data_IF_155340297695
#
_entry.id   IF_155340297695
#
_cell.length_a   1.000
_cell.length_b   1.000
_cell.length_c   1.000
_cell.angle_alpha   90.00
_cell.angle_beta   90.00
_cell.angle_gamma   90.00
#
_symmetry.space_group_name_H-M   'P 1'
#
loop_
_entity.id
_entity.type
_entity.pdbx_description
1 polymer ?
#
# COMPACT_ATOMS: atom_id res chain seq x y z
N UNK A 1 -46.26 -7.10 10.97
CA UNK A 1 -45.16 -5.91 10.14
C UNK A 1 -44.90 -6.47 9.29
N UNK A 2 -45.11 -7.03 8.15
CA UNK A 2 -44.70 -7.10 7.08
C UNK A 2 -43.83 -6.08 6.09
N UNK A 3 -42.24 -6.33 5.83
CA UNK A 3 -41.67 -5.43 4.93
C UNK A 3 -42.12 -6.15 3.51
N UNK A 4 -41.88 -4.47 2.69
CA UNK A 4 -42.81 -4.60 1.61
C UNK A 4 -41.40 -5.45 0.67
N UNK A 5 -41.48 -5.71 -0.67
CA UNK A 5 -40.86 -6.56 -1.78
C UNK A 5 -39.89 -6.11 -2.26
N UNK A 6 -40.12 -4.50 -2.09
CA UNK A 6 -38.98 -3.76 -2.94
C UNK A 6 -37.26 -3.87 -3.58
N UNK A 7 -37.07 -5.41 -3.24
CA UNK A 7 -35.78 -5.99 -3.26
C UNK A 7 -34.91 -6.27 -4.30
N UNK A 8 -35.84 -5.94 -5.47
CA UNK A 8 -34.74 -6.27 -6.69
C UNK A 8 -34.51 -5.42 -7.38
N UNK A 9 -34.51 -4.07 -7.18
CA UNK A 9 -34.29 -2.69 -7.84
C UNK A 9 -33.58 -2.11 -7.30
N UNK A 10 -31.69 -2.07 -7.72
CA UNK A 10 -30.64 -1.00 -6.67
C UNK A 10 -29.92 -1.42 -5.60
N UNK A 11 -29.66 -3.02 -5.97
CA UNK A 11 -28.49 -3.22 -4.87
C UNK A 11 -26.84 -2.96 -4.63
N UNK A 12 -26.78 -1.73 -6.32
CA UNK A 12 -25.32 -1.04 -5.99
C UNK A 12 -24.59 -0.41 -5.39
N UNK A 13 -25.70 0.95 -5.08
CA UNK A 13 -25.32 1.79 -4.34
C UNK A 13 -25.40 1.84 -2.83
N UNK A 14 -26.41 1.45 -2.17
CA UNK A 14 -26.63 1.76 -0.72
C UNK A 14 -25.81 0.84 0.12
N UNK A 15 -25.28 0.84 0.68
CA UNK A 15 -24.29 0.56 1.73
C UNK A 15 -25.38 -0.37 3.05
N UNK A 16 -25.36 -1.26 3.71
CA UNK A 16 -26.36 -1.58 4.52
C UNK A 16 -25.59 -0.66 5.75
N UNK A 17 -26.69 -0.50 6.24
CA UNK A 17 -27.09 1.30 7.63
C UNK A 17 -26.23 -0.48 8.47
N UNK A 18 -25.35 0.07 9.57
CA UNK A 18 -24.96 -0.23 10.51
C UNK A 18 -26.14 -0.54 11.69
N UNK A 19 -26.60 -0.99 12.33
CA UNK A 19 -26.89 -0.66 13.71
C UNK A 19 -26.07 0.09 14.87
N UNK A 20 -26.88 0.73 15.89
CA UNK A 20 -25.40 1.77 16.44
C UNK A 20 -25.33 1.10 17.87
N UNK A 21 -25.39 -0.01 17.78
CA UNK A 21 -25.39 -0.68 18.64
C UNK A 21 -25.46 -2.36 18.26
N UNK A 22 -24.33 -2.61 17.47
CA UNK A 22 -24.75 -4.39 17.16
C UNK A 22 -24.33 -5.70 18.05
N UNK A 23 -25.21 -6.53 17.90
CA UNK A 23 -25.06 -7.63 18.48
C UNK A 23 -24.79 -8.27 17.74
N UNK A 24 -23.85 -9.81 18.43
CA UNK A 24 -24.14 -10.79 17.67
C UNK A 24 -24.70 -11.48 16.60
N UNK A 25 -25.87 -11.55 17.19
CA UNK A 25 -27.38 -11.70 16.17
C UNK A 25 -27.59 -10.99 15.09
N UNK A 26 -27.38 -9.45 15.20
CA UNK A 26 -27.36 -8.59 13.72
C UNK A 26 -25.96 -8.81 12.98
N UNK A 27 -24.91 -9.18 13.58
CA UNK A 27 -23.42 -10.01 12.77
C UNK A 27 -23.71 -11.09 12.23
N UNK A 28 -24.52 -12.09 12.77
CA UNK A 28 -25.03 -13.53 11.90
C UNK A 28 -26.16 -13.22 11.09
N UNK A 29 -27.27 -12.36 11.25
CA UNK A 29 -28.25 -11.96 10.29
C UNK A 29 -27.32 -10.95 9.16
N UNK A 30 -26.36 -9.92 9.24
CA UNK A 30 -25.76 -9.37 8.13
C UNK A 30 -25.18 -10.16 7.30
N UNK A 31 -24.06 -11.42 8.03
CA UNK A 31 -23.46 -12.18 7.39
C UNK A 31 -24.18 -13.02 6.19
N UNK A 32 -25.03 -13.95 7.08
CA UNK A 32 -26.23 -14.80 5.82
C UNK A 32 -26.39 -13.89 4.94
N UNK A 33 -27.19 -12.53 5.32
CA UNK A 33 -27.52 -11.72 3.86
C UNK A 33 -26.57 -11.08 2.87
N UNK A 34 -25.20 -11.06 3.06
CA UNK A 34 -24.35 -10.79 2.59
C UNK A 34 -24.11 -11.79 1.45
N UNK A 35 -23.87 -13.09 2.61
CA UNK A 35 -23.78 -14.28 1.49
C UNK A 35 -24.90 -14.83 0.37
N UNK A 36 -25.89 -14.59 1.09
CA UNK A 36 -27.35 -14.50 0.23
C UNK A 36 -27.53 -14.06 -0.69
N UNK A 37 -26.68 -12.94 -0.91
CA UNK A 37 -26.75 -11.78 -2.20
C UNK A 37 -25.52 -11.34 -2.81
N UNK A 38 -24.62 -12.71 -2.50
CA UNK A 38 -23.53 -12.74 -3.35
C UNK A 38 -22.03 -11.31 -3.25
N UNK A 39 -22.55 -10.85 -2.18
CA UNK A 39 -21.25 -9.87 -2.12
C UNK A 39 -19.91 -10.28 -2.37
N UNK A 40 -19.36 -9.27 -3.05
CA UNK A 40 -18.13 -9.45 -3.41
C UNK A 40 -17.33 -9.43 -2.33
N UNK A 41 -16.25 -10.48 -1.95
CA UNK A 41 -15.51 -11.29 -0.91
C UNK A 41 -15.02 -10.23 0.31
N UNK A 42 -14.28 -9.33 -0.44
CA UNK A 42 -13.28 -8.05 -0.10
C UNK A 42 -14.62 -7.41 1.01
N UNK A 43 -15.65 -6.63 -0.19
CA UNK A 43 -16.41 -6.15 0.71
C UNK A 43 -17.15 -6.66 1.67
N UNK A 44 -17.60 -8.13 1.96
CA UNK A 44 -18.70 -8.53 3.07
C UNK A 44 -17.76 -8.84 4.25
N UNK A 45 -15.68 -9.14 4.12
CA UNK A 45 -15.17 -8.78 5.09
C UNK A 45 -15.07 -7.19 6.11
N UNK A 46 -15.02 -6.27 4.68
CA UNK A 46 -15.21 -4.86 5.27
C UNK A 46 -16.21 -4.54 6.06
N UNK A 47 -17.22 -4.88 6.15
CA UNK A 47 -18.73 -5.03 6.18
C UNK A 47 -18.63 -6.28 7.98
N UNK A 48 -18.52 -6.75 7.61
CA UNK A 48 -18.25 -7.44 9.14
C UNK A 48 -17.46 -7.15 9.82
N UNK A 49 -16.30 -6.86 9.54
CA UNK A 49 -15.22 -6.48 10.30
C UNK A 49 -15.99 -5.41 10.94
N UNK A 50 -16.02 -4.34 10.37
CA UNK A 50 -16.50 -2.98 10.83
C UNK A 50 -17.91 -3.14 12.23
N UNK A 51 -18.91 -4.07 11.82
CA UNK A 51 -19.27 -4.41 12.86
C UNK A 51 -19.42 -4.76 13.86
N UNK A 52 -18.35 -6.01 13.99
CA UNK A 52 -17.64 -6.81 15.07
C UNK A 52 -16.78 -5.74 15.90
N UNK A 53 -16.12 -4.79 14.95
CA UNK A 53 -15.10 -3.91 15.74
C UNK A 53 -16.06 -3.24 16.61
N UNK A 54 -17.35 -2.47 16.30
CA UNK A 54 -18.27 -1.69 17.11
C UNK A 54 -18.98 -2.41 18.27
N UNK A 55 -19.20 -3.87 17.45
CA UNK A 55 -20.02 -4.78 18.79
C UNK A 55 -18.86 -4.85 19.70
N UNK A 56 -17.97 -5.15 19.84
CA UNK A 56 -16.53 -5.92 20.56
C UNK A 56 -16.35 -3.95 21.22
N UNK A 57 -16.04 -2.72 20.91
CA UNK A 57 -16.20 -1.66 21.44
C UNK A 57 -17.21 -1.14 22.66
N UNK A 58 -18.24 -1.66 21.86
CA UNK A 58 -19.26 -1.48 23.07
C UNK A 58 -19.67 -2.15 23.75
N UNK A 59 -18.88 -3.61 23.73
CA UNK A 59 -19.34 -5.28 24.36
C UNK A 59 -20.83 -5.79 24.39
N UNK A 60 -21.07 -5.17 23.01
CA UNK A 60 -22.42 -5.90 22.59
C UNK A 60 -21.83 -7.55 21.96
N UNK A 61 -21.15 -7.10 21.47
CA UNK A 61 -20.33 -8.58 20.87
C UNK A 61 -19.44 -9.49 21.88
N UNK A 62 -19.21 -9.77 22.88
CA UNK A 62 -18.41 -10.49 23.56
C UNK A 62 -17.05 -11.37 23.25
N UNK A 63 -16.29 -11.31 23.54
CA UNK A 63 -15.12 -11.89 23.80
C UNK A 63 -15.07 -13.39 23.14
N UNK A 64 -16.07 -14.45 23.96
CA UNK A 64 -16.26 -15.42 23.45
C UNK A 64 -16.82 -15.73 22.06
N UNK A 65 -18.11 -14.75 21.74
CA UNK A 65 -18.75 -14.76 20.56
C UNK A 65 -17.89 -14.53 19.70
N UNK A 66 -16.77 -13.79 19.88
CA UNK A 66 -15.80 -13.44 18.47
C UNK A 66 -15.23 -14.93 18.16
N UNK A 67 -14.68 -15.38 19.50
CA UNK A 67 -13.82 -16.70 19.18
C UNK A 67 -14.76 -17.99 18.43
N UNK A 68 -16.08 -17.51 18.81
CA UNK A 68 -16.68 -19.05 18.51
C UNK A 68 -17.99 -18.64 16.68
N UNK A 69 -18.16 -17.60 17.61
CA UNK A 69 -19.63 -17.49 16.35
C UNK A 69 -19.26 -16.29 15.33
N UNK A 70 -18.62 -15.53 15.21
CA UNK A 70 -17.55 -14.73 14.37
C UNK A 70 -17.38 -15.28 12.88
N UNK A 71 -17.64 -15.16 11.79
CA UNK A 71 -17.20 -15.87 10.89
C UNK A 71 -17.16 -14.69 9.34
N UNK A 72 -16.11 -14.75 8.70
CA UNK A 72 -14.76 -16.02 8.82
C UNK A 72 -14.16 -15.45 9.79
N UNK A 73 -13.06 -16.77 10.06
CA UNK A 73 -11.84 -16.30 11.61
C UNK A 73 -11.31 -15.52 10.96
N UNK A 74 -10.76 -14.86 9.95
CA UNK A 74 -10.49 -13.51 9.52
C UNK A 74 -10.24 -12.04 10.13
N UNK A 75 -11.85 -12.13 10.56
CA UNK A 75 -12.61 -10.86 10.67
C UNK A 75 -12.07 -10.97 12.47
N UNK A 76 -11.97 -11.58 13.58
CA UNK A 76 -11.60 -11.67 14.74
C UNK A 76 -10.02 -11.22 14.99
N UNK A 77 -9.75 -12.08 14.04
CA UNK A 77 -7.94 -11.83 13.63
C UNK A 77 -7.83 -10.60 13.91
N UNK A 78 -7.90 -9.96 12.95
CA UNK A 78 -7.62 -8.75 11.95
C UNK A 78 -8.03 -7.05 13.12
N UNK A 79 -8.58 -7.64 14.22
CA UNK A 79 -8.91 -7.21 15.28
C UNK A 79 -7.80 -7.24 16.36
N UNK A 80 -7.14 -8.24 16.06
CA UNK A 80 -5.53 -8.09 17.16
C UNK A 80 -4.92 -6.72 16.47
N UNK A 81 -4.99 -6.55 15.64
CA UNK A 81 -4.19 -4.94 15.15
C UNK A 81 -4.57 -3.82 15.41
N UNK A 82 -5.89 -3.75 16.27
CA UNK A 82 -6.77 -2.56 16.66
C UNK A 82 -5.81 -2.34 17.62
N UNK A 83 -5.27 -0.57 17.85
CA UNK A 83 -4.62 -0.20 19.06
C UNK A 83 -5.53 0.34 20.58
N UNK A 84 -6.98 -0.24 20.47
CA UNK A 84 -7.97 -0.06 21.05
C UNK A 84 -8.08 -0.61 22.36
N UNK A 85 -7.35 -0.03 23.73
CA UNK A 85 -7.97 -0.55 25.05
C UNK A 85 -8.90 -1.13 25.32
N UNK A 86 -10.20 -0.68 24.58
CA UNK A 86 -11.36 -1.22 24.67
C UNK A 86 -11.42 -2.62 24.66
N UNK A 87 -10.64 -3.35 23.32
CA UNK A 87 -10.92 -4.59 22.58
C UNK A 87 -9.89 -5.01 23.12
N UNK A 88 -8.92 -4.83 24.49
CA UNK A 88 -7.81 -5.78 24.74
C UNK A 88 -8.47 -7.26 25.34
N UNK A 89 -9.56 -7.51 25.99
CA UNK A 89 -10.40 -8.30 26.39
C UNK A 89 -10.67 -9.69 25.23
N UNK A 90 -11.33 -8.51 24.27
CA UNK A 90 -11.68 -9.19 22.82
C UNK A 90 -10.39 -10.17 22.04
N UNK A 91 -9.09 -9.31 22.16
CA UNK A 91 -7.86 -9.71 21.57
C UNK A 91 -7.10 -10.76 22.28
N UNK A 92 -6.93 -10.70 23.80
CA UNK A 92 -6.34 -11.83 24.50
C UNK A 92 -7.39 -12.98 24.14
N UNK A 93 -8.83 -13.21 24.52
CA UNK A 93 -9.22 -14.36 23.80
C UNK A 93 -9.55 -14.83 22.53
N UNK A 94 -9.37 -14.23 21.50
CA UNK A 94 -8.85 -14.49 20.17
C UNK A 94 -7.49 -15.22 20.32
N UNK A 95 -6.50 -14.23 20.64
CA UNK A 95 -4.75 -14.39 20.87
C UNK A 95 -4.81 -16.06 21.67
N UNK A 96 -5.37 -16.10 22.49
CA UNK A 96 -5.55 -17.57 23.53
C UNK A 96 -5.99 -18.45 22.82
N UNK A 97 -6.72 -18.44 21.88
CA UNK A 97 -7.47 -19.77 21.41
C UNK A 97 -6.37 -19.82 20.19
N UNK A 98 -5.98 -18.79 19.45
CA UNK A 98 -4.88 -19.33 18.69
C UNK A 98 -3.99 -20.09 18.81
N UNK A 99 -3.00 -19.21 20.04
CA UNK A 99 -2.24 -20.13 20.88
C UNK A 99 -1.81 -21.78 21.38
N UNK A 100 -3.47 -22.21 21.75
CA UNK A 100 -3.55 -22.85 22.19
C UNK A 100 -3.16 -24.68 21.14
N UNK A 101 -2.59 -24.05 19.72
CA UNK A 101 -2.60 -24.99 18.82
C UNK A 101 -0.83 -24.88 19.24
N UNK A 102 -0.17 -24.13 20.09
CA UNK A 102 1.56 -23.78 19.93
C UNK A 102 2.51 -24.72 19.94
N UNK A 103 2.02 -25.74 21.02
CA UNK A 103 2.44 -27.31 20.79
C UNK A 103 2.49 -28.03 20.29
N UNK A 104 1.70 -27.97 19.05
CA UNK A 104 1.21 -28.62 17.78
C UNK A 104 2.51 -28.73 16.43
N UNK A 105 3.21 -27.90 16.59
CA UNK A 105 4.40 -27.80 15.41
C UNK A 105 4.41 -27.28 14.14
N UNK A 106 5.29 -26.99 13.67
CA UNK A 106 5.40 -26.31 12.07
C UNK A 106 4.39 -26.83 11.17
N UNK A 107 3.72 -28.26 11.44
CA UNK A 107 2.77 -28.72 10.07
C UNK A 107 1.43 -27.43 10.62
N UNK A 108 1.07 -27.98 12.04
CA UNK A 108 -0.17 -27.24 12.32
C UNK A 108 0.07 -25.54 11.91
N UNK A 109 1.07 -24.57 12.49
CA UNK A 109 1.20 -23.40 11.53
C UNK A 109 0.57 -23.29 10.44
N UNK A 110 1.80 -23.70 9.69
CA UNK A 110 1.20 -23.81 8.16
C UNK A 110 0.15 -24.09 7.95
N UNK A 111 -0.72 -24.94 8.02
CA UNK A 111 -2.52 -25.24 7.75
C UNK A 111 -3.45 -23.71 8.64
N UNK A 112 -2.90 -23.50 9.79
CA UNK A 112 -3.63 -22.43 9.91
C UNK A 112 -3.10 -20.73 9.24
N UNK A 113 -1.94 -20.97 9.18
CA UNK A 113 -1.89 -19.34 8.21
C UNK A 113 -2.07 -19.62 6.55
N UNK A 114 -2.58 -20.55 6.03
CA UNK A 114 -3.06 -21.04 4.97
C UNK A 114 -4.56 -20.72 4.80
N UNK A 115 -4.93 -21.44 5.92
CA UNK A 115 -6.56 -21.35 5.92
C UNK A 115 -7.42 -20.37 6.78
N UNK A 116 -6.98 -18.95 7.62
CA UNK A 116 -7.46 -18.72 7.87
C UNK A 116 -8.00 -17.50 6.81
N UNK A 117 -7.05 -16.91 6.09
CA UNK A 117 -7.96 -16.40 5.09
C UNK A 117 -8.82 -17.06 3.90
N UNK A 118 -9.23 -17.81 3.95
CA UNK A 118 -9.73 -19.00 3.20
C UNK A 118 -11.08 -19.43 3.77
N UNK A 119 -10.68 -19.35 5.25
CA UNK A 119 -11.94 -20.31 5.89
C UNK A 119 -13.01 -19.24 6.14
N UNK A 120 -14.63 -19.57 6.19
CA UNK A 120 -15.93 -18.78 6.03
C UNK A 120 -16.16 -19.45 7.60
N UNK A 121 -15.16 -20.38 8.66
CA UNK A 121 -15.26 -20.83 9.45
C UNK A 121 -15.13 -19.75 10.81
N UNK A 122 -15.51 -19.81 11.96
CA UNK A 122 -14.96 -19.50 13.31
C UNK A 122 -13.27 -19.81 13.69
N UNK A 123 -12.27 -19.03 14.26
CA UNK A 123 -11.06 -19.34 14.96
C UNK A 123 -11.77 -20.07 15.97
N UNK A 124 -12.44 -20.77 16.64
CA UNK A 124 -12.69 -22.22 17.56
C UNK A 124 -12.79 -23.53 16.68
N UNK A 125 -13.49 -23.54 15.34
CA UNK A 125 -13.11 -24.49 14.46
C UNK A 125 -11.85 -24.45 13.74
N UNK A 126 -11.41 -23.85 13.22
CA UNK A 126 -10.32 -23.69 12.86
C UNK A 126 -8.77 -24.40 13.70
N UNK A 127 -8.92 -23.93 14.79
CA UNK A 127 -8.29 -24.30 15.90
C UNK A 127 -7.98 -25.74 16.74
N UNK A 128 -9.20 -26.54 16.61
CA UNK A 128 -9.71 -27.34 17.36
C UNK A 128 -9.62 -28.67 15.43
N UNK A 129 -8.68 -29.86 15.51
CA UNK A 129 -8.99 -30.58 14.88
C UNK A 129 -9.40 -31.67 14.98
N UNK A 130 -10.68 -31.39 15.71
CA UNK A 130 -11.77 -32.09 15.88
C UNK A 130 -12.88 -31.67 15.54
N UNK A 131 -13.95 -31.72 14.73
CA UNK A 131 -14.87 -31.00 14.38
C UNK A 131 -16.24 -30.92 15.36
N UNK A 132 -16.50 -29.80 15.98
CA UNK A 132 -17.86 -29.32 16.85
C UNK A 132 -19.03 -30.40 16.13
N UNK A 133 -19.19 -31.28 17.63
CA UNK A 133 -20.14 -31.82 17.30
C UNK A 133 -21.63 -31.38 16.62
N UNK A 134 -21.82 -30.12 16.68
CA UNK A 134 -22.60 -29.41 15.63
C UNK A 134 -22.30 -29.05 14.31
N UNK A 135 -21.36 -29.52 14.13
CA UNK A 135 -20.76 -29.23 12.59
C UNK A 135 -21.40 -30.24 11.47
N UNK A 136 -21.50 -31.82 12.64
CA UNK A 136 -21.51 -32.77 11.70
C UNK A 136 -23.04 -32.80 11.36
N UNK A 137 -23.58 -31.96 11.53
CA UNK A 137 -25.21 -31.76 11.23
C UNK A 137 -25.45 -31.09 9.51
N UNK A 138 -24.29 -30.75 8.95
CA UNK A 138 -24.50 -30.49 7.41
C UNK A 138 -23.95 -31.73 6.60
N UNK A 139 -25.01 -31.26 5.49
CA UNK A 139 -24.57 -32.41 4.68
C UNK A 139 -23.31 -32.20 3.76
N UNK A 140 -22.78 -33.85 3.96
CA UNK A 140 -21.51 -33.71 3.91
C UNK A 140 -21.23 -33.83 2.52
N UNK A 141 -20.50 -33.06 1.95
CA UNK A 141 -20.18 -32.65 0.40
C UNK A 141 -18.70 -32.61 0.30
N UNK A 142 -17.91 -33.33 -0.06
CA UNK A 142 -16.45 -32.76 -0.41
C UNK A 142 -16.55 -31.74 -1.03
N UNK A 143 -15.95 -30.56 -0.60
CA UNK A 143 -15.84 -29.54 -1.29
C UNK A 143 -14.64 -29.76 -2.59
N UNK A 144 -15.34 -29.92 -4.03
CA UNK A 144 -14.43 -29.83 -4.69
C UNK A 144 -13.76 -28.90 -5.10
N UNK A 145 -12.38 -28.34 -4.29
CA UNK A 145 -11.60 -26.86 -5.04
C UNK A 145 -11.94 -26.85 -6.79
N UNK A 146 -13.11 -25.70 -6.85
CA UNK A 146 -13.02 -25.05 -7.74
C UNK A 146 -11.87 -24.22 -8.12
N UNK A 147 -11.19 -24.46 -9.04
CA UNK A 147 -10.52 -23.10 -9.39
C UNK A 147 -11.49 -21.74 -9.82
N UNK A 148 -10.99 -21.10 -8.60
CA UNK A 148 -11.65 -19.72 -8.20
C UNK A 148 -11.04 -18.66 -9.64
N UNK A 149 -11.35 -18.09 -11.27
CA UNK A 149 -10.88 -18.01 -11.75
C UNK A 149 -11.32 -15.76 -11.22
N UNK A 150 -10.28 -15.05 -10.78
CA UNK A 150 -10.45 -14.10 -10.35
C UNK A 150 -10.71 -13.20 -11.30
N UNK A 151 -11.69 -12.02 -10.97
CA UNK A 151 -11.88 -10.66 -11.65
C UNK A 151 -10.92 -9.96 -11.20
N UNK A 152 -11.19 -8.91 -12.50
CA UNK A 152 -9.74 -7.79 -12.00
C UNK A 152 -10.02 -6.83 -11.04
N UNK A 153 -8.58 -6.66 -11.00
CA UNK A 153 -7.85 -6.45 -8.72
C UNK A 153 -8.84 -5.29 -9.08
N UNK A 154 -9.45 -4.71 -8.11
CA UNK A 154 -10.12 -3.28 -6.83
C UNK A 154 -9.09 -3.17 -6.06
N UNK A 155 -7.99 -2.47 -5.82
CA UNK A 155 -7.15 -1.94 -4.93
C UNK A 155 -7.14 -1.62 -3.25
N UNK A 156 -9.06 -1.09 -3.04
CA UNK A 156 -9.11 -0.58 -2.29
C UNK A 156 -9.49 -1.67 -1.03
N UNK A 157 -10.16 -2.55 -1.70
CA UNK A 157 -10.94 -3.46 0.24
C UNK A 157 -10.02 -5.01 -0.04
N UNK A 158 -8.82 -5.70 -0.98
CA UNK A 158 -8.24 -6.52 -0.45
C UNK A 158 -7.47 -6.13 0.27
N UNK A 159 -6.89 -5.11 0.74
CA UNK A 159 -5.45 -5.17 1.81
C UNK A 159 -6.03 -5.01 2.71
N UNK A 160 -7.36 -5.71 3.59
CA UNK A 160 -7.46 -5.80 5.05
C UNK A 160 -7.57 -7.24 5.02
N UNK A 161 -7.70 -8.13 3.80
CA UNK A 161 -8.06 -9.47 4.03
C UNK A 161 -7.09 -9.93 4.70
N UNK A 162 -5.61 -9.94 3.79
CA UNK A 162 -4.59 -11.06 4.27
C UNK A 162 -3.42 -9.94 5.05
N UNK A 163 -3.85 -9.22 5.92
CA UNK A 163 -3.41 -9.16 7.23
C UNK A 163 -4.19 -9.95 8.50
N UNK A 164 -5.11 -10.85 8.14
CA UNK A 164 -4.91 -12.32 9.34
C UNK A 164 -3.91 -13.12 8.97
N UNK A 165 -3.59 -13.55 7.46
CA UNK A 165 -2.81 -14.66 7.44
C UNK A 165 -0.91 -13.96 8.50
N UNK A 166 -0.55 -12.82 7.91
CA UNK A 166 0.22 -11.79 8.39
C UNK A 166 0.56 -11.91 9.89
N UNK A 167 -0.92 -11.41 11.14
CA UNK A 167 -0.76 -11.71 12.10
C UNK A 167 -1.22 -13.66 12.49
N UNK A 168 -1.18 -14.25 11.72
CA UNK A 168 -0.87 -15.39 12.17
C UNK A 168 0.47 -15.66 11.99
N UNK A 169 1.17 -15.25 11.16
CA UNK A 169 2.40 -15.78 10.74
C UNK A 169 3.38 -14.76 11.81
N UNK A 170 2.80 -13.52 12.53
CA UNK A 170 3.51 -12.90 13.71
C UNK A 170 3.30 -13.83 15.13
N UNK A 171 1.68 -14.56 14.86
CA UNK A 171 1.82 -15.33 16.52
C UNK A 171 2.52 -16.50 16.42
N UNK A 172 2.72 -17.11 15.22
CA UNK A 172 3.95 -18.50 14.99
C UNK A 172 4.83 -18.81 16.25
N UNK A 173 5.60 -19.60 16.79
CA UNK A 173 6.62 -19.68 16.76
C UNK A 173 7.83 -19.32 16.11
N UNK A 174 9.02 -18.66 16.25
CA UNK A 174 10.11 -18.91 15.02
C UNK A 174 10.16 -19.96 14.58
N UNK A 175 10.20 -21.21 15.24
CA UNK A 175 10.74 -22.33 14.06
C UNK A 175 9.69 -22.51 13.21
N UNK A 176 8.04 -22.45 13.44
CA UNK A 176 7.14 -22.62 13.16
C UNK A 176 7.15 -21.70 11.60
N UNK A 177 7.21 -20.64 11.88
CA UNK A 177 7.21 -19.40 11.11
C UNK A 177 8.22 -19.33 10.10
N UNK A 178 9.66 -19.94 10.56
CA UNK A 178 10.68 -19.69 9.49
C UNK A 178 10.59 -21.44 8.73
N UNK A 179 10.20 -22.13 9.27
CA UNK A 179 9.61 -24.10 8.44
C UNK A 179 8.42 -23.41 7.46
N UNK A 180 7.29 -22.35 7.91
CA UNK A 180 6.40 -22.21 6.59
C UNK A 180 7.10 -21.31 5.53
N UNK A 181 8.03 -20.40 5.95
CA UNK A 181 8.37 -19.15 4.73
C UNK A 181 9.46 -20.24 4.48
N UNK A 182 10.52 -21.01 4.45
CA UNK A 182 11.42 -22.18 3.78
C UNK A 182 10.99 -23.19 3.11
N UNK A 183 9.68 -23.82 3.28
CA UNK A 183 8.94 -25.15 2.76
C UNK A 183 9.37 -25.46 1.29
N UNK A 184 9.48 -24.07 0.49
CA UNK A 184 9.96 -24.21 -0.72
C UNK A 184 11.00 -25.23 -0.94
N UNK A 185 12.07 -25.23 -0.13
CA UNK A 185 13.34 -25.30 -0.49
C UNK A 185 13.67 -27.04 -0.18
N UNK A 186 12.50 -27.78 0.22
CA UNK A 186 12.88 -29.01 0.74
C UNK A 186 12.27 -29.63 -0.50
N UNK A 187 11.97 -29.47 -1.54
CA UNK A 187 10.92 -30.22 -2.58
C UNK A 187 11.90 -31.51 -3.00
N UNK A 188 11.40 -32.70 -2.47
CA UNK A 188 11.25 -33.88 -3.14
C UNK A 188 12.16 -33.97 -4.70
N UNK A 189 12.91 -34.62 -5.24
CA UNK A 189 13.43 -34.87 -6.39
C UNK A 189 12.20 -35.62 -7.59
N UNK A 190 11.24 -35.82 -7.03
CA UNK A 190 10.28 -35.56 -7.92
C UNK A 190 8.30 -35.59 -6.71
N UNK A 191 8.69 -34.44 -7.14
CA UNK A 191 7.16 -33.54 -6.56
C UNK A 191 6.50 -34.16 -7.20
N UNK A 192 5.03 -34.72 -6.24
CA UNK A 192 3.44 -34.65 -7.31
C UNK A 192 2.87 -33.23 -7.46
N UNK A 193 2.09 -33.23 -8.70
CA UNK A 193 1.35 -31.88 -8.95
C UNK A 193 0.48 -31.25 -8.13
N UNK A 194 -0.25 -32.62 -6.79
CA UNK A 194 -0.12 -32.06 -5.41
C UNK A 194 0.27 -30.82 -4.59
N UNK A 195 1.92 -31.52 -4.47
CA UNK A 195 2.60 -30.49 -3.70
C UNK A 195 3.36 -29.15 -4.63
N UNK A 196 3.43 -29.39 -5.89
CA UNK A 196 3.45 -27.97 -7.07
C UNK A 196 2.50 -27.52 -6.67
N UNK A 197 1.35 -27.88 -6.47
CA UNK A 197 0.23 -26.66 -6.45
C UNK A 197 -0.14 -25.91 -5.09
N UNK A 198 0.19 -27.18 -4.25
CA UNK A 198 0.40 -26.14 -2.66
C UNK A 198 1.87 -25.13 -2.39
N UNK A 199 2.74 -25.80 -2.98
CA UNK A 199 4.10 -24.85 -3.01
C UNK A 199 3.16 -23.38 -3.89
N UNK A 200 2.82 -23.68 -4.87
CA UNK A 200 2.65 -22.33 -5.58
C UNK A 200 1.58 -21.46 -4.94
N UNK A 201 0.72 -21.76 -4.35
CA UNK A 201 -0.43 -21.21 -3.62
C UNK A 201 0.16 -20.69 -2.24
N UNK A 202 1.48 -21.60 -1.71
CA UNK A 202 2.21 -21.04 -0.80
C UNK A 202 2.69 -19.43 -0.87
N UNK A 203 3.87 -19.91 -2.07
CA UNK A 203 4.55 -19.14 -2.69
C UNK A 203 3.62 -17.41 -3.50
N UNK A 204 2.27 -17.45 -3.52
CA UNK A 204 1.29 -16.56 -3.82
C UNK A 204 1.00 -16.03 -2.57
N UNK A 205 0.73 -16.95 -1.09
CA UNK A 205 0.44 -16.25 -0.31
C UNK A 205 1.59 -14.99 0.52
N UNK A 206 2.88 -15.88 -0.10
CA UNK A 206 3.93 -14.95 1.03
C UNK A 206 4.41 -13.59 0.14
N UNK A 207 4.18 -13.74 -0.81
CA UNK A 207 4.22 -12.53 -2.06
C UNK A 207 3.16 -11.47 -1.60
N UNK A 208 1.70 -12.38 -1.78
CA UNK A 208 0.54 -11.44 -0.58
C UNK A 208 0.92 -10.47 0.30
N UNK A 209 1.31 -11.72 1.23
CA UNK A 209 1.74 -11.08 2.90
C UNK A 209 2.76 -10.17 2.50
N UNK A 210 3.64 -9.56 1.84
CA UNK A 210 4.90 -8.97 1.70
C UNK A 210 3.81 -7.65 1.06
N UNK A 211 3.37 -7.77 0.10
CA UNK A 211 2.61 -6.35 -0.11
C UNK A 211 2.31 -6.03 1.05
N UNK A 212 1.30 -6.26 2.31
CA UNK A 212 0.57 -5.36 2.88
C UNK A 212 0.82 -5.60 4.42
N UNK A 213 0.54 -4.45 5.31
CA UNK A 213 0.67 -4.62 6.33
C UNK A 213 -0.35 -6.03 7.45
N UNK A 214 0.10 -5.87 8.65
CA UNK A 214 1.41 -5.79 9.11
C UNK A 214 2.34 -6.77 8.73
N UNK A 215 3.58 -6.35 8.76
CA UNK A 215 5.20 -6.87 8.24
C UNK A 215 5.45 -7.66 9.72
N UNK A 216 5.65 -8.69 9.71
CA UNK A 216 6.10 -9.68 11.13
C UNK A 216 7.41 -9.68 10.69
N UNK A 217 8.47 -9.69 11.47
CA UNK A 217 10.10 -9.81 11.54
C UNK A 217 10.33 -10.97 10.54
N UNK A 218 9.45 -11.84 10.83
CA UNK A 218 10.26 -13.53 10.45
C UNK A 218 10.34 -13.31 8.75
N UNK A 219 8.85 -12.22 8.08
CA UNK A 219 8.99 -11.95 6.95
C UNK A 219 10.03 -11.27 6.25
N UNK A 220 10.05 -10.34 6.84
CA UNK A 220 11.24 -9.37 6.56
C UNK A 220 12.30 -9.95 6.47
N UNK A 221 12.43 -10.92 7.67
CA UNK A 221 14.23 -11.64 7.47
C UNK A 221 13.97 -12.81 6.59
N UNK A 222 13.23 -13.16 6.19
CA UNK A 222 13.15 -14.27 5.12
C UNK A 222 13.30 -13.67 3.87
N UNK A 223 12.82 -12.23 3.35
CA UNK A 223 13.38 -11.67 2.17
C UNK A 223 14.94 -11.38 1.93
N UNK A 224 15.73 -10.67 3.40
CA UNK A 224 16.88 -10.57 3.16
C UNK A 224 17.72 -11.78 3.40
N UNK A 225 16.78 -13.24 3.28
CA UNK A 225 17.89 -14.18 3.52
C UNK A 225 17.96 -14.92 2.40
N UNK A 226 19.04 -16.06 2.18
CA UNK A 226 19.57 -16.65 1.20
C UNK A 226 18.59 -17.23 0.63
N UNK A 227 16.78 -17.43 1.17
CA UNK A 227 15.94 -17.68 0.08
C UNK A 227 14.89 -16.61 -0.49
N UNK A 228 15.49 -15.51 -0.19
CA UNK A 228 14.69 -13.91 -0.55
C UNK A 228 15.06 -14.06 -1.89
N UNK A 229 13.86 -13.61 -2.54
CA UNK A 229 14.11 -13.39 -4.25
C UNK A 229 13.93 -11.49 -4.26
N UNK A 230 14.17 -11.41 -5.69
CA UNK A 230 13.93 -9.58 -6.13
C UNK A 230 12.20 -9.92 -6.08
N UNK A 231 11.83 -10.42 -6.58
CA UNK A 231 10.21 -10.13 -6.18
C UNK A 231 9.68 -9.56 -4.96
N UNK A 232 9.71 -10.65 -3.72
CA UNK A 232 9.57 -10.50 -2.55
C UNK A 232 10.02 -8.82 -2.39
N UNK A 233 11.53 -8.74 -2.60
CA UNK A 233 12.06 -7.47 -2.39
C UNK A 233 11.19 -6.26 -2.61
N UNK A 234 11.19 -5.94 -4.18
CA UNK A 234 10.18 -5.29 -4.51
C UNK A 234 8.82 -4.87 -3.94
N UNK A 235 8.56 -6.48 -3.91
CA UNK A 235 6.90 -6.28 -3.03
C UNK A 235 7.24 -5.59 -1.56
N UNK A 236 8.06 -5.50 -1.02
CA UNK A 236 8.12 -5.16 0.30
C UNK A 236 8.56 -3.52 -0.28
N UNK A 237 9.53 -3.29 -1.33
CA UNK A 237 9.79 -1.99 -1.37
C UNK A 237 8.63 -1.30 -1.14
N UNK A 238 7.96 -1.47 -2.27
CA UNK A 238 6.35 -0.94 -2.88
C UNK A 238 5.52 -1.06 -1.38
N UNK A 239 5.61 -1.90 -0.60
CA UNK A 239 4.07 -1.93 0.14
C UNK A 239 4.47 -0.39 1.23
N UNK A 240 3.13 0.39 1.18
CA UNK A 240 3.22 1.66 2.17
C UNK A 240 3.92 1.73 3.25
N UNK A 241 3.45 0.55 4.14
CA UNK A 241 3.83 0.55 5.70
C UNK A 241 5.01 -0.44 5.46
N UNK A 242 5.90 -0.22 4.82
CA UNK A 242 7.16 -1.00 5.41
C UNK A 242 7.83 0.45 5.95
N UNK A 243 8.50 0.15 6.81
CA UNK A 243 8.91 1.30 7.69
C UNK A 243 10.84 1.66 7.28
N UNK A 244 10.82 3.18 7.38
CA UNK A 244 12.37 3.59 6.77
C UNK A 244 13.63 2.71 6.90
N UNK A 245 13.56 1.80 8.33
CA UNK A 245 14.57 1.33 8.75
C UNK A 245 14.93 -0.01 7.63
N UNK A 246 13.95 -0.41 7.12
CA UNK A 246 13.41 -1.98 6.18
C UNK A 246 14.41 -0.82 4.92
N UNK A 247 13.42 0.18 4.47
CA UNK A 247 13.39 0.43 3.00
C UNK A 247 14.90 0.79 2.97
N UNK A 248 15.78 2.13 4.12
CA UNK A 248 17.02 1.97 4.14
C UNK A 248 18.09 0.46 3.82
N UNK A 249 17.81 -0.66 4.75
CA UNK A 249 18.07 -1.87 4.28
C UNK A 249 18.57 -2.68 3.11
N UNK A 250 17.25 -1.89 2.76
CA UNK A 250 16.60 -3.24 0.97
C UNK A 250 17.76 -1.88 0.27
N UNK A 251 18.05 -0.52 0.38
CA UNK A 251 18.61 0.31 -0.59
C UNK A 251 20.22 -0.10 -0.06
N UNK A 252 20.64 -0.54 1.07
CA UNK A 252 21.62 -0.56 1.35
C UNK A 252 22.56 -2.15 0.88
N UNK A 253 21.46 -3.22 0.81
CA UNK A 253 21.98 -4.33 0.89
C UNK A 253 21.62 -4.78 -0.46
N UNK A 254 20.73 -4.48 -0.98
CA UNK A 254 20.02 -4.57 -2.47
C UNK A 254 19.56 -3.32 -3.68
N UNK A 255 20.38 -2.02 -3.06
CA UNK A 255 20.30 -1.08 -4.31
C UNK A 255 20.27 -1.08 -5.44
N UNK A 256 21.21 -2.42 -5.75
CA UNK A 256 21.44 -2.49 -7.17
C UNK A 256 19.94 -2.76 -8.24
N UNK A 257 19.13 -3.29 -7.33
CA UNK A 257 18.28 -3.99 -8.41
C UNK A 257 17.64 -2.49 -8.54
N UNK A 258 16.76 -1.59 -9.92
CA UNK A 258 16.31 -0.62 -10.25
C UNK A 258 14.85 -0.27 -9.89
N UNK A 259 14.45 -1.73 -9.51
CA UNK A 259 12.78 -2.09 -9.46
C UNK A 259 12.91 -1.44 -7.61
N UNK A 260 13.75 -1.88 -7.01
CA UNK A 260 13.74 -1.43 -5.81
C UNK A 260 13.53 -0.14 -5.32
N UNK A 261 14.65 0.59 -6.33
CA UNK A 261 15.06 2.18 -6.29
C UNK A 261 13.99 2.72 -6.81
N UNK A 262 13.31 2.15 -8.14
CA UNK A 262 11.92 3.03 -8.57
C UNK A 262 10.92 3.09 -7.43
N UNK A 263 10.92 1.37 -6.76
CA UNK A 263 9.89 1.71 -5.63
C UNK A 263 9.90 2.42 -4.24
N UNK A 264 11.09 2.57 -4.15
CA UNK A 264 11.10 3.94 -2.81
C UNK A 264 11.20 4.86 -3.15
N UNK A 265 11.05 5.27 -4.61
CA UNK A 265 11.18 6.72 -4.98
C UNK A 265 9.86 6.99 -5.22
N UNK A 266 8.73 6.34 -5.23
CA UNK A 266 7.35 5.83 -5.50
C UNK A 266 6.62 5.92 -3.95
N UNK A 267 7.89 5.79 -3.17
CA UNK A 267 6.90 4.68 -2.07
C UNK A 267 6.04 5.86 -1.26
N UNK A 268 4.89 5.20 -0.56
CA UNK A 268 3.98 6.53 -0.42
C UNK A 268 3.73 7.14 0.97
N UNK A 269 4.54 7.08 1.91
CA UNK A 269 5.07 7.05 3.06
C UNK A 269 6.27 7.28 3.27
N UNK A 270 7.66 6.70 2.62
CA UNK A 270 8.72 6.79 2.82
C UNK A 270 9.44 8.35 3.24
N UNK A 271 10.19 8.45 4.45
CA UNK A 271 11.02 9.74 4.63
C UNK A 271 11.89 10.23 3.51
N UNK A 272 12.11 11.55 3.83
CA UNK A 272 12.62 12.49 2.40
C UNK A 272 13.98 11.92 2.46
N UNK A 273 14.90 11.21 3.92
CA UNK A 273 16.05 10.99 3.62
C UNK A 273 16.75 9.29 2.88
N UNK A 274 15.19 8.63 2.92
CA UNK A 274 15.13 7.59 2.38
C UNK A 274 15.30 7.74 0.70
N UNK A 275 14.20 8.56 0.56
CA UNK A 275 13.86 8.65 -0.87
C UNK A 275 15.57 9.33 -1.64
N UNK A 276 15.96 10.73 -1.06
CA UNK A 276 17.22 10.65 -1.11
C UNK A 276 18.17 9.85 -1.36
N UNK A 277 18.51 9.11 -0.22
CA UNK A 277 19.51 7.70 -0.88
C UNK A 277 18.99 7.56 -2.16
N UNK A 278 17.83 6.89 -2.51
CA UNK A 278 17.58 6.66 -4.06
C UNK A 278 17.29 7.27 -4.72
N UNK A 279 17.67 8.50 -4.64
CA UNK A 279 17.71 9.62 -5.75
C UNK A 279 19.30 9.29 -6.24
N UNK A 280 19.94 9.35 -4.84
CA UNK A 280 22.08 9.28 -5.14
C UNK A 280 22.25 8.65 -6.63
N UNK A 281 21.42 6.96 -7.06
CA UNK A 281 22.39 6.15 -7.90
C UNK A 281 22.10 6.94 -9.46
N UNK A 282 21.11 7.83 -9.45
CA UNK A 282 20.65 8.61 -10.69
C UNK A 282 21.01 9.42 -10.93
N UNK A 283 22.08 10.20 -9.84
CA UNK A 283 22.21 11.87 -10.36
C UNK A 283 23.40 12.18 -11.52
N UNK A 284 24.11 11.89 -11.80
CA UNK A 284 24.58 11.54 -12.88
C UNK A 284 24.12 10.97 -14.11
N UNK A 285 22.87 11.19 -14.27
CA UNK A 285 22.11 10.88 -15.30
C UNK A 285 20.79 12.40 -14.93
N UNK A 286 21.13 13.29 -15.35
CA UNK A 286 20.17 14.43 -15.32
C UNK A 286 18.51 13.95 -15.99
N UNK A 287 18.28 13.29 -16.93
CA UNK A 287 17.04 12.66 -17.60
C UNK A 287 16.32 11.68 -17.06
N UNK A 288 17.04 10.87 -16.19
CA UNK A 288 16.58 10.04 -15.32
C UNK A 288 16.02 9.92 -13.99
N UNK A 289 16.69 11.41 -13.50
CA UNK A 289 16.22 12.38 -12.34
C UNK A 289 15.30 13.02 -12.74
N UNK A 290 14.99 13.41 -13.90
CA UNK A 290 13.91 14.54 -14.53
C UNK A 290 12.53 13.55 -14.64
N UNK A 291 12.91 12.52 -15.02
CA UNK A 291 11.74 11.37 -15.18
C UNK A 291 10.93 10.81 -13.89
N UNK A 292 12.38 10.82 -13.18
CA UNK A 292 11.82 9.99 -11.70
C UNK A 292 11.37 11.02 -10.92
N UNK A 293 11.61 12.64 -10.94
CA UNK A 293 10.84 13.54 -10.39
C UNK A 293 9.67 13.85 -10.89
N UNK A 294 9.27 13.76 -12.53
CA UNK A 294 8.23 14.32 -12.94
C UNK A 294 7.28 13.49 -12.26
N UNK A 295 7.82 11.57 -12.79
CA UNK A 295 6.73 11.23 -12.39
C UNK A 295 6.35 10.98 -10.82
N UNK A 296 6.92 11.19 -9.54
CA UNK A 296 6.87 11.31 -8.29
C UNK A 296 5.77 12.44 -8.02
N UNK A 297 6.05 13.62 -9.07
CA UNK A 297 5.25 14.72 -8.53
C UNK A 297 3.71 14.56 -8.96
N UNK A 298 4.03 13.79 -10.55
CA UNK A 298 2.17 13.70 -10.96
C UNK A 298 1.63 12.55 -10.09
N UNK A 299 2.53 11.88 -9.28
CA UNK A 299 1.52 10.80 -8.80
C UNK A 299 1.64 10.86 -7.45
N UNK A 300 2.24 11.70 -6.98
CA UNK A 300 2.76 11.83 -5.24
C UNK A 300 1.95 13.43 -4.87
N UNK A 301 2.46 14.61 -5.69
CA UNK A 301 2.31 15.54 -5.58
C UNK A 301 3.78 16.19 -5.01
N UNK A 302 3.91 17.67 -4.37
CA UNK A 302 4.93 18.28 -4.53
C UNK A 302 5.58 17.67 -2.72
N UNK A 303 5.06 17.06 -1.89
CA UNK A 303 5.54 16.54 -0.55
C UNK A 303 6.51 16.54 -0.40
N UNK A 304 6.62 15.07 -1.18
CA UNK A 304 7.69 13.89 -1.45
C UNK A 304 8.93 14.78 -1.77
N UNK A 305 8.73 15.68 -2.77
CA UNK A 305 9.84 16.21 -3.34
C UNK A 305 10.52 17.19 -2.28
N UNK A 306 9.57 17.94 -1.38
CA UNK A 306 10.04 19.19 -0.35
C UNK A 306 10.80 18.00 0.84
N UNK A 307 10.59 17.45 1.28
CA UNK A 307 10.69 16.62 2.34
C UNK A 307 12.19 16.14 1.95
N UNK A 308 12.78 15.84 0.66
CA UNK A 308 13.37 15.27 0.13
C UNK A 308 14.80 15.96 0.79
N UNK A 309 14.37 17.19 -0.39
CA UNK A 309 15.26 18.77 0.14
C UNK A 309 15.64 18.89 1.48
N UNK A 310 14.05 18.76 2.29
CA UNK A 310 14.76 19.37 3.63
C UNK A 310 15.22 17.85 4.30
N UNK A 311 15.54 16.81 3.98
CA UNK A 311 16.20 15.75 4.22
C UNK A 311 18.08 15.69 3.90
N UNK A 312 18.22 16.50 2.71
CA UNK A 312 19.80 17.00 2.51
C UNK A 312 20.63 17.20 3.59
N UNK A 313 21.57 16.54 3.75
CA UNK A 313 23.05 17.24 4.79
C UNK A 313 22.95 18.52 4.29
N UNK A 314 23.37 19.50 5.05
CA UNK A 314 23.38 20.63 4.97
C UNK A 314 24.94 21.35 3.90
N UNK A 315 25.80 20.16 3.98
CA UNK A 315 27.12 20.43 2.94
C UNK A 315 26.83 19.77 2.00
N UNK A 316 25.60 19.05 1.83
CA UNK A 316 25.07 18.62 0.43
C UNK A 316 24.62 19.58 -0.53
N UNK A 317 25.07 20.86 -0.90
CA UNK A 317 24.50 22.07 -1.75
C UNK A 317 24.51 21.67 -3.25
N UNK A 318 25.60 20.64 -3.67
CA UNK A 318 25.54 20.53 -5.34
C UNK A 318 24.16 19.66 -5.43
N UNK A 319 23.85 18.49 -4.58
CA UNK A 319 23.16 17.73 -5.33
C UNK A 319 21.59 18.50 -4.78
N UNK A 320 21.72 19.29 -3.83
CA UNK A 320 19.79 20.21 -3.36
C UNK A 320 20.13 21.29 -5.06
N UNK A 321 20.91 22.09 -5.07
CA UNK A 321 21.10 22.49 -6.86
C UNK A 321 20.97 21.84 -7.83
N UNK A 322 21.43 20.48 -7.82
CA UNK A 322 20.89 19.57 -8.94
C UNK A 322 19.86 18.87 -9.36
N UNK A 323 19.08 18.43 -7.68
CA UNK A 323 17.69 18.74 -7.63
C UNK A 323 16.73 19.54 -8.11
N UNK A 324 17.01 20.94 -7.84
CA UNK A 324 16.28 21.98 -7.72
C UNK A 324 16.31 21.93 -9.63
N UNK A 325 17.44 22.27 -9.76
CA UNK A 325 17.73 22.95 -11.10
C UNK A 325 16.89 21.51 -11.86
N UNK A 326 16.41 20.34 -11.81
CA UNK A 326 15.56 19.53 -12.88
C UNK A 326 14.48 19.41 -12.44
N UNK A 327 14.25 19.64 -11.52
CA UNK A 327 12.75 19.87 -10.80
C UNK A 327 11.93 21.00 -11.31
N UNK A 328 13.06 22.34 -11.66
CA UNK A 328 12.45 23.85 -11.94
C UNK A 328 10.90 23.52 -12.88
N UNK A 329 10.88 22.96 -13.62
CA UNK A 329 9.69 23.18 -14.71
C UNK A 329 9.03 21.93 -14.39
N UNK A 330 8.95 20.80 -13.72
CA UNK A 330 8.11 20.17 -13.41
C UNK A 330 7.26 20.83 -11.74
N UNK A 331 7.54 20.99 -11.20
CA UNK A 331 7.21 21.81 -9.71
C UNK A 331 6.20 22.74 -9.70
N UNK A 332 5.24 22.94 -9.05
CA UNK A 332 4.41 24.24 -9.01
C UNK A 332 4.89 25.16 -8.34
N UNK A 333 4.86 26.33 -8.79
CA UNK A 333 5.26 27.57 -8.05
C UNK A 333 5.61 27.82 -6.55
N UNK A 334 4.97 27.19 -5.56
CA UNK A 334 4.61 27.15 -4.44
C UNK A 334 6.14 26.24 -3.95
N UNK A 335 6.25 25.05 -4.56
CA UNK A 335 7.19 24.09 -4.25
C UNK A 335 8.47 24.21 -4.78
N UNK A 336 8.44 25.43 -5.76
CA UNK A 336 9.81 26.22 -6.34
C UNK A 336 10.35 26.76 -5.22
N UNK A 337 9.51 27.58 -5.15
CA UNK A 337 9.65 28.72 -4.00
C UNK A 337 10.57 28.32 -2.80
N UNK A 338 9.82 27.12 -2.02
CA UNK A 338 10.68 26.32 -1.16
C UNK A 338 11.70 25.77 -1.03
N UNK A 339 11.87 25.11 -2.60
CA UNK A 339 13.34 24.30 -2.93
C UNK A 339 14.12 25.76 -2.92
N UNK A 340 13.98 26.90 -3.72
CA UNK A 340 14.90 27.67 -2.98
C UNK A 340 15.29 28.82 -2.38
N UNK A 341 14.19 28.67 -1.55
CA UNK A 341 14.53 29.06 0.60
C UNK A 341 15.28 28.45 0.86
N UNK A 342 15.39 26.68 0.62
CA UNK A 342 15.91 25.77 0.80
C UNK A 342 17.76 25.33 0.31
N UNK A 343 17.54 26.05 -0.84
CA UNK A 343 19.17 25.92 -1.68
C UNK A 343 19.65 27.40 -0.97
N UNK A 344 19.01 28.53 -1.02
CA UNK A 344 19.63 29.59 -0.61
C UNK A 344 19.78 29.71 1.13
N UNK A 345 19.33 28.82 2.03
CA UNK A 345 19.41 28.59 3.26
C UNK A 345 21.05 27.72 3.69
N UNK A 346 21.10 26.70 2.40
CA UNK A 346 22.18 26.16 2.50
C UNK A 346 23.41 26.51 1.52
N UNK A 347 22.75 27.72 0.56
CA UNK A 347 23.80 28.35 0.42
C UNK A 347 24.07 29.37 0.11
N UNK A 348 24.93 30.40 -1.15
CA UNK A 348 25.07 31.77 -1.48
C UNK A 348 23.43 32.02 -2.05
N UNK A 349 23.13 33.30 -2.06
CA UNK A 349 21.81 33.91 -2.72
C UNK A 349 22.08 33.57 -4.40
N UNK A 350 23.54 33.79 -5.01
CA UNK A 350 23.87 33.66 -6.28
C UNK A 350 23.45 32.08 -6.70
N UNK A 351 23.86 31.41 -6.28
CA UNK A 351 23.33 30.04 -6.88
C UNK A 351 21.84 30.09 -6.86
N UNK A 352 20.76 30.82 -6.20
CA UNK A 352 19.66 30.36 -6.71
C UNK A 352 19.15 30.83 -7.92
N UNK A 353 19.99 32.60 -8.10
CA UNK A 353 19.53 33.02 -9.57
C UNK A 353 20.53 32.36 -10.66
N UNK A 354 21.45 32.02 -10.35
CA UNK A 354 22.11 30.97 -11.45
C UNK A 354 20.84 30.01 -12.23
N UNK A 355 19.90 29.21 -10.93
CA UNK A 355 19.42 28.19 -11.00
C UNK A 355 18.18 28.84 -11.75
N UNK A 356 17.79 29.65 -11.12
CA UNK A 356 16.06 30.43 -11.82
C UNK A 356 16.47 31.24 -13.46
N UNK A 357 17.68 31.88 -13.46
CA UNK A 357 18.16 32.52 -14.33
C UNK A 357 17.90 31.39 -15.62
N UNK A 358 18.97 30.32 -15.38
CA UNK A 358 18.92 29.03 -16.20
C UNK A 358 17.28 28.73 -16.71
N UNK A 359 16.69 28.45 -15.61
CA UNK A 359 15.26 28.07 -16.21
C UNK A 359 13.98 29.33 -16.66
N UNK A 360 14.42 30.55 -16.33
CA UNK A 360 13.40 31.60 -16.87
C UNK A 360 14.13 31.84 -18.56
N UNK A 361 15.26 31.80 -18.62
CA UNK A 361 15.72 32.01 -19.92
C UNK A 361 16.44 33.56 -20.14
N UNK A 362 15.53 34.79 -18.55
CA UNK A 362 15.61 35.76 -18.94
C UNK A 362 15.38 36.29 -17.46
N UNK A 363 15.66 37.83 -17.30
CA UNK A 363 15.66 38.64 -15.67
C UNK A 363 14.11 38.45 -15.33
N UNK A 364 13.69 39.02 -16.63
CA UNK A 364 11.92 39.57 -17.19
C UNK A 364 10.98 38.69 -16.35
N UNK A 365 11.33 37.12 -16.91
CA UNK A 365 10.53 36.00 -16.79
C UNK A 365 10.68 35.23 -15.30
N UNK A 366 11.79 35.22 -14.46
CA UNK A 366 12.26 35.39 -13.21
C UNK A 366 11.29 35.49 -11.98
N UNK A 367 10.99 34.49 -11.38
CA UNK A 367 10.38 34.56 -10.39
C UNK A 367 10.26 35.67 -9.32
N UNK A 368 9.66 36.78 -9.45
CA UNK A 368 9.70 38.13 -8.90
C UNK A 368 9.86 38.33 -7.27
N UNK A 369 10.38 37.53 -6.65
CA UNK A 369 10.63 37.24 -5.51
C UNK A 369 12.70 37.35 -5.52
N UNK A 370 12.65 36.49 -6.18
CA UNK A 370 13.95 35.86 -7.07
C UNK A 370 15.54 37.15 -7.54
N UNK A 371 14.06 37.80 -7.87
CA UNK A 371 14.43 38.90 -8.61
C UNK A 371 14.47 40.17 -7.76
N UNK A 372 13.52 40.58 -7.07
CA UNK A 372 14.10 41.28 -5.52
C UNK A 372 15.14 40.67 -5.05
N UNK A 373 15.38 39.62 -4.36
CA UNK A 373 16.85 39.06 -3.96
C UNK A 373 18.09 39.70 -4.69
N UNK A 374 18.06 39.38 -6.27
CA UNK A 374 18.49 39.59 -6.94
C UNK A 374 19.37 41.29 -7.12
N UNK A 375 18.22 42.04 -7.01
CA UNK A 375 17.81 43.81 -7.40
C UNK A 375 18.71 44.22 -5.73
N UNK A 376 18.13 43.31 -4.34
CA UNK A 376 19.09 43.75 -3.35
C UNK A 376 20.45 43.25 -2.73
N UNK A 377 20.78 42.20 -3.57
CA UNK A 377 21.93 41.81 -3.58
C UNK A 377 21.94 41.03 -2.24
N UNK A 378 20.99 40.30 -1.76
CA UNK A 378 20.55 39.32 -0.53
C UNK A 378 19.44 37.95 -0.71
N UNK A 379 19.69 37.55 0.29
CA UNK A 379 18.48 36.61 0.25
C UNK A 379 16.89 36.86 0.85
N UNK A 380 17.14 37.80 1.60
CA UNK A 380 15.87 38.75 2.57
C UNK A 380 14.67 38.50 2.05
N UNK A 381 14.31 38.75 0.89
CA UNK A 381 13.32 38.78 -0.05
C UNK A 381 12.77 37.45 -0.05
N UNK A 382 13.47 35.91 -0.78
CA UNK A 382 13.19 35.05 -0.69
C UNK A 382 13.00 34.30 0.64
N UNK A 383 13.97 34.42 1.69
CA UNK A 383 13.33 34.30 2.91
C UNK A 383 12.35 34.30 3.75
N UNK A 384 11.92 35.54 3.55
CA UNK A 384 10.42 36.39 4.02
C UNK A 384 9.46 36.16 3.33
N UNK A 385 9.35 35.52 2.04
CA UNK A 385 8.16 34.67 1.21
C UNK A 385 8.22 33.45 1.56
N UNK A 386 9.47 32.66 1.56
CA UNK A 386 9.23 31.14 2.18
C UNK A 386 8.99 31.50 3.55
N UNK A 387 8.90 32.17 4.71
CA UNK A 387 8.50 32.43 5.53
C UNK A 387 6.84 32.45 5.87
N UNK A 388 6.39 33.67 5.12
CA UNK A 388 5.27 33.88 5.07
C UNK A 388 4.01 32.40 3.94
N UNK A 389 4.93 31.81 3.56
CA UNK A 389 4.16 30.44 3.04
C UNK A 389 4.01 29.83 3.92
N UNK A 390 5.14 29.15 4.93
CA UNK A 390 4.67 28.27 5.60
C UNK A 390 4.07 28.61 6.84
N UNK A 391 4.09 29.97 7.32
CA UNK A 391 2.81 30.53 7.90
C UNK A 391 1.32 30.54 7.38
N UNK A 392 1.19 30.98 6.28
CA UNK A 392 0.15 30.19 5.22
C UNK A 392 -0.25 28.50 5.26
N UNK A 393 0.90 27.95 5.49
CA UNK A 393 0.47 26.67 5.35
C UNK A 393 0.03 26.05 6.92
N UNK A 394 0.38 26.44 8.29
CA UNK A 394 0.32 26.08 9.10
C UNK A 394 -1.20 26.72 9.17
N UNK A 395 -1.22 27.79 9.02
CA UNK A 395 -3.07 28.16 9.27
C UNK A 395 -4.06 27.56 8.49
N UNK A 396 -3.82 26.44 7.16
CA UNK A 396 -4.77 26.44 6.78
C UNK A 396 -4.85 24.41 7.39
N UNK A 397 -3.52 24.28 7.58
CA UNK A 397 -3.60 22.59 8.16
C UNK A 397 -4.00 22.64 9.60
N UNK A 398 -4.33 24.14 10.51
CA UNK A 398 -4.79 24.37 12.02
C UNK A 398 -6.41 24.26 11.58
N UNK A 399 -6.85 24.51 10.50
CA UNK A 399 -8.37 25.03 10.60
C UNK A 399 -9.55 23.83 9.94
N UNK A 400 -8.54 22.32 10.15
CA UNK A 400 -9.33 21.31 9.47
C UNK A 400 -9.71 20.73 8.22
N UNK A 401 -9.59 22.14 7.48
CA UNK A 401 -9.69 21.68 6.06
C UNK A 401 -8.88 20.53 5.63
N UNK A 402 -9.26 19.34 5.25
CA UNK A 402 -8.31 18.70 4.84
C UNK A 402 -7.64 18.98 3.30
N UNK A 403 -6.14 19.05 3.06
CA UNK A 403 -6.11 19.59 1.52
C UNK A 403 -6.49 18.25 0.53
N UNK A 404 -7.94 19.09 0.31
CA UNK A 404 -8.09 18.06 -1.13
C UNK A 404 -6.99 19.33 -2.25
N UNK A 405 -6.31 17.90 -2.78
CA UNK A 405 -5.43 18.04 -3.87
C UNK A 405 -5.97 19.37 -4.73
N UNK A 406 -5.33 20.68 -4.75
CA UNK A 406 -5.50 21.54 -5.68
C UNK A 406 -5.53 21.18 -6.52
N UNK A 407 -7.05 21.09 -7.05
CA UNK A 407 -7.27 20.50 -8.73
C UNK A 407 -6.44 22.38 -9.66
N UNK A 408 -6.11 21.67 -10.72
CA UNK A 408 -5.40 22.52 -11.46
C UNK A 408 -6.75 23.34 -12.52
N UNK A 409 -6.45 24.60 -12.74
CA UNK A 409 -7.74 24.78 -13.08
C UNK A 409 -7.55 24.98 -14.71
N UNK A 410 -7.77 24.28 -15.70
CA UNK A 410 -7.83 23.94 -16.99
C UNK A 410 -8.44 22.73 -17.26
N UNK A 411 -9.75 22.60 -17.97
CA UNK A 411 -10.38 22.64 -18.90
C UNK A 411 -11.43 21.79 -18.39
N UNK A 412 -12.75 22.89 -18.91
CA UNK A 412 -14.34 23.03 -19.27
C UNK A 412 -14.19 21.47 -20.56
N UNK A 413 -14.42 20.25 -19.83
CA UNK A 413 -14.78 19.61 -21.44
C UNK A 413 -16.89 19.57 -21.34
N UNK A 414 -16.60 20.38 -22.47
CA UNK A 414 -17.80 20.55 -23.02
C UNK A 414 -18.40 18.92 -23.51
N UNK A 415 -19.08 18.43 -23.14
CA UNK A 415 -20.01 17.02 -23.42
C UNK A 415 -20.42 17.19 -24.69
N UNK A 416 -19.76 16.84 -25.76
CA UNK A 416 -19.97 16.50 -27.49
C UNK A 416 -20.01 14.70 -27.66
N UNK A 417 -20.84 14.55 -27.59
CA UNK A 417 -21.57 12.71 -28.07
C UNK A 417 -21.46 13.02 -29.11
N UNK A 418 -20.04 12.14 -29.15
CA UNK A 418 -19.86 11.56 -30.72
C UNK A 418 -18.98 9.78 -30.96
N UNK A 419 -20.17 8.91 -31.58
CA UNK A 419 -19.95 7.64 -31.47
C UNK A 419 -19.57 6.87 -32.58
N UNK A 420 -18.36 6.20 -31.82
CA UNK A 420 -17.64 5.69 -32.58
C UNK A 420 -16.10 5.25 -32.29
N UNK A 421 -15.46 4.14 -32.84
CA UNK A 421 -14.34 3.67 -32.91
C UNK A 421 -14.01 2.86 -32.19
N UNK A 422 -14.09 1.21 -32.44
CA UNK A 422 -13.25 0.20 -31.38
C UNK A 422 -12.45 -0.16 -32.65
N UNK A 423 -12.74 0.53 -33.84
CA UNK A 423 -11.70 -0.35 -34.93
C UNK A 423 -10.27 0.75 -35.41
N UNK A 424 -10.12 2.00 -34.40
CA UNK A 424 -9.08 2.56 -34.82
C UNK A 424 -7.72 2.06 -34.43
N UNK A 425 -8.17 1.27 -32.68
CA UNK A 425 -7.21 1.11 -32.25
C UNK A 425 -6.02 -0.23 -33.16
N UNK A 426 -7.41 -0.83 -33.66
CA UNK A 426 -6.24 -1.91 -34.24
C UNK A 426 -6.05 -1.70 -35.88
N UNK A 427 -5.72 -0.73 -36.32
CA UNK A 427 -5.13 0.02 -37.71
C UNK A 427 -4.32 0.31 -37.20
N UNK A 428 -3.87 1.20 -36.13
CA UNK A 428 -2.56 1.86 -35.15
C UNK A 428 -1.60 0.68 -34.86
N UNK A 429 -2.27 -0.21 -33.75
CA UNK A 429 -1.36 -1.25 -33.68
C UNK A 429 -0.49 -2.19 -35.21
N UNK A 430 -1.22 -1.44 -36.39
CA UNK A 430 -0.54 -2.85 -37.09
C UNK A 430 0.66 -1.72 -37.66
N UNK A 431 0.30 -0.37 -38.02
CA UNK A 431 1.34 0.72 -38.41
C UNK A 431 2.95 0.03 -37.52
N UNK A 432 2.66 0.26 -36.21
CA UNK A 432 3.89 -0.20 -35.05
C UNK A 432 4.80 -1.68 -35.74
N UNK A 433 3.94 -2.23 -36.13
CA UNK A 433 4.80 -3.78 -36.80
C UNK A 433 5.84 -3.56 -37.88
N UNK A 434 5.47 -2.25 -38.61
CA UNK A 434 5.89 -2.73 -39.97
C UNK A 434 7.23 -1.92 -40.84
N UNK A 435 7.68 -1.21 -39.40
CA UNK A 435 8.83 0.04 -39.66
C UNK A 435 9.63 -0.43 -38.52
N UNK A 436 9.76 -1.97 -37.99
CA UNK A 436 11.53 -2.72 -37.51
C UNK A 436 11.98 -3.38 -38.71
N UNK A 437 11.94 -3.11 -40.01
CA UNK A 437 12.52 -3.78 -40.74
C UNK A 437 13.47 -2.98 -41.53
N UNK A 438 14.76 -2.10 -41.32
CA UNK A 438 15.69 -1.41 -42.07
C UNK A 438 17.25 -2.31 -41.31
N UNK A 439 17.95 -3.22 -42.43
CA UNK A 439 19.52 -3.12 -42.48
C UNK A 439 20.48 -2.10 -42.22
N UNK A 440 21.18 -2.55 -41.36
CA UNK A 440 22.94 -2.36 -41.97
C UNK A 440 23.88 -3.38 -41.27
N UNK A 441 25.19 -3.32 -42.09
CA UNK A 441 25.98 -4.77 -41.74
C UNK A 441 26.93 -4.89 -40.94
N UNK A 442 27.57 -5.70 -40.57
CA UNK A 442 28.86 -6.49 -39.92
C UNK A 442 29.78 -6.45 -40.52
N UNK A 443 31.25 -5.77 -40.73
CA UNK A 443 32.03 -5.92 -41.65
C UNK A 443 32.52 -7.67 -41.21
#
# INVERSE_FOLDING_TARGET
>A
MTWPDDRRRALGDRQPVLPSHPTIDDYERLANHLRTARVEPAEEFGYLRKLALVGSRLGTIRPVDLVRRVRPAAVPVTLLMEPDPDLAAAGVAVMRAILRGDGAGPPYWARMITDIERSRNSVSSLVKGRADPEDKRGPGLAARRRPVRRPPIMPAVEGQRWRAANVMLALAPPLAARAFLASGATIRTNPTEAELTALSERAELILAMTAHAPLCRELVEHIFGALGDAALRVRLAANPFTPDSVLIRLLSEHGTEPEILDAVRMHEFAGGAVRRLAFQDILEDPRAVGQALHRMVTLRGDTPFLTMLDAAPTDDVNWVRAIVRTAGPIVGDQARMAAYVRLAEMSAPEVVWAVELERAGSLEQMMPQVRESMLAGTAEALLAAGRAHDARRRLTTRAGLPALASAHPGETLQTTRGRGGAEDTVAEMQRWRTDAVLDDPIP
#
